data_IF_580537027825
#
_entry.id   IF_580537027825
#
_cell.length_a   1.000
_cell.length_b   1.000
_cell.length_c   1.000
_cell.angle_alpha   90.00
_cell.angle_beta   90.00
_cell.angle_gamma   90.00
#
_symmetry.space_group_name_H-M   'P 1'
#
loop_
_entity.id
_entity.type
_entity.pdbx_description
1 polymer ?
#
# COMPACT_ATOMS: atom_id res chain seq x y z
N UNK A 1 13.89 3.89 -10.21
CA UNK A 1 14.17 3.94 -11.71
C UNK A 1 13.60 3.18 -12.35
N UNK A 2 12.25 2.66 -13.71
CA UNK A 2 12.45 1.95 -14.72
C UNK A 2 13.68 1.81 -15.18
N UNK A 3 14.03 0.47 -14.93
CA UNK A 3 15.07 -0.26 -16.13
C UNK A 3 14.66 -0.27 -17.73
N UNK A 4 15.23 0.24 -18.83
CA UNK A 4 14.89 0.21 -19.90
C UNK A 4 14.79 -1.25 -20.43
N UNK A 5 14.51 -2.29 -20.10
CA UNK A 5 13.94 -3.25 -19.95
C UNK A 5 12.72 -3.43 -19.33
N UNK A 6 12.17 -2.61 -18.90
CA UNK A 6 10.73 -2.99 -18.54
C UNK A 6 10.00 -1.68 -19.58
N UNK A 7 11.20 -1.01 -20.43
CA UNK A 7 10.34 0.11 -21.09
C UNK A 7 9.97 -0.66 -22.46
N UNK A 8 11.11 -1.77 -22.81
CA UNK A 8 10.86 -2.83 -24.10
C UNK A 8 10.31 -3.86 -24.17
N UNK A 9 9.56 -3.93 -22.53
CA UNK A 9 8.93 -4.76 -22.64
C UNK A 9 7.02 -4.47 -22.72
N UNK A 10 7.00 -2.96 -23.07
CA UNK A 10 5.97 -2.58 -23.76
C UNK A 10 5.17 -2.95 -25.14
N UNK A 11 6.71 -3.87 -25.75
CA UNK A 11 6.12 -3.86 -27.65
C UNK A 11 5.91 -5.15 -26.81
N UNK A 12 5.44 -5.89 -25.91
CA UNK A 12 5.31 -7.87 -25.57
C UNK A 12 4.25 -7.61 -24.96
N UNK A 13 2.82 -7.49 -25.63
CA UNK A 13 1.45 -7.70 -24.40
C UNK A 13 1.89 -8.48 -23.19
N UNK A 14 1.80 -10.29 -23.84
CA UNK A 14 1.83 -11.31 -23.13
C UNK A 14 3.05 -11.00 -21.80
N UNK A 15 3.72 -10.65 -21.74
CA UNK A 15 5.23 -10.51 -21.02
C UNK A 15 4.98 -9.60 -20.01
N UNK A 16 4.36 -8.19 -20.57
CA UNK A 16 4.43 -7.25 -20.00
C UNK A 16 2.83 -7.28 -19.04
N UNK A 17 1.51 -7.93 -19.31
CA UNK A 17 0.61 -8.62 -18.44
C UNK A 17 1.33 -9.46 -17.57
N UNK A 18 2.20 -10.42 -17.70
CA UNK A 18 2.44 -11.50 -17.03
C UNK A 18 3.45 -11.22 -15.96
N UNK A 19 4.48 -9.51 -16.07
CA UNK A 19 5.08 -9.00 -15.45
C UNK A 19 4.58 -8.88 -13.77
N UNK A 20 5.28 -9.30 -13.35
CA UNK A 20 4.94 -9.36 -11.72
C UNK A 20 5.00 -7.74 -11.10
N UNK A 21 4.36 -6.62 -11.98
CA UNK A 21 4.20 -5.32 -11.41
C UNK A 21 3.84 -5.24 -10.30
N UNK A 22 3.13 -6.15 -9.70
CA UNK A 22 2.46 -5.83 -7.95
C UNK A 22 3.78 -6.22 -6.92
N UNK A 23 4.35 -6.65 -7.19
CA UNK A 23 6.04 -7.06 -6.18
C UNK A 23 7.07 -6.47 -6.87
N UNK A 24 7.28 -5.69 -8.10
CA UNK A 24 8.42 -4.87 -8.09
C UNK A 24 7.61 -3.38 -7.33
N UNK A 25 6.40 -2.94 -7.68
CA UNK A 25 5.78 -1.93 -7.35
C UNK A 25 6.47 -1.66 -5.48
N UNK A 26 5.60 -2.77 -5.01
CA UNK A 26 5.68 -2.59 -3.83
C UNK A 26 7.37 -3.25 -2.80
N UNK A 27 7.92 -3.20 -3.77
CA UNK A 27 9.76 -3.89 -3.87
C UNK A 27 10.41 -2.36 -3.44
N UNK A 28 9.71 -1.66 -4.50
CA UNK A 28 11.05 -0.07 -4.79
C UNK A 28 10.12 0.62 -3.76
N UNK A 29 8.80 0.90 -3.36
CA UNK A 29 7.96 1.46 -2.53
C UNK A 29 8.89 1.33 -0.96
N UNK A 30 8.95 -0.15 -0.50
CA UNK A 30 9.19 -0.48 0.36
C UNK A 30 11.19 -0.26 0.67
N UNK A 31 11.79 -0.24 -0.12
CA UNK A 31 13.18 0.42 0.03
C UNK A 31 13.45 2.17 -0.40
N UNK A 32 11.84 2.28 -0.57
CA UNK A 32 12.16 3.94 -0.58
C UNK A 32 11.57 4.44 0.50
N UNK A 33 10.45 3.76 1.20
CA UNK A 33 10.37 4.34 2.65
C UNK A 33 11.36 4.22 3.77
N UNK A 34 12.17 3.12 3.10
CA UNK A 34 13.34 2.54 4.62
C UNK A 34 14.68 3.97 4.02
N UNK A 35 14.98 4.21 3.01
CA UNK A 35 15.93 5.25 2.94
C UNK A 35 15.42 6.48 2.93
N UNK A 36 14.46 6.71 3.30
CA UNK A 36 13.63 7.95 4.01
C UNK A 36 13.57 7.87 4.74
N UNK A 37 13.27 7.32 5.89
CA UNK A 37 13.29 6.87 7.13
C UNK A 37 14.59 7.35 7.51
N UNK A 38 15.57 6.19 6.74
CA UNK A 38 17.10 6.44 7.14
C UNK A 38 18.13 7.75 7.04
N UNK A 39 17.28 8.54 6.12
CA UNK A 39 18.09 10.13 5.81
C UNK A 39 17.85 10.50 6.95
N UNK A 40 16.34 10.36 7.42
CA UNK A 40 16.43 11.60 8.95
C UNK A 40 17.03 10.69 10.12
N UNK A 41 17.17 9.62 10.15
CA UNK A 41 18.48 9.59 11.42
C UNK A 41 19.87 10.32 11.28
N UNK A 42 20.30 10.31 9.49
CA UNK A 42 21.66 11.08 9.64
C UNK A 42 21.03 12.26 9.44
N UNK A 43 20.38 13.44 8.91
CA UNK A 43 20.04 14.54 8.88
C UNK A 43 19.68 15.34 10.24
N UNK A 44 20.26 16.17 10.67
CA UNK A 44 19.54 17.35 11.34
C UNK A 44 19.21 18.38 10.86
N UNK A 45 18.94 18.86 9.51
CA UNK A 45 18.52 20.30 8.72
C UNK A 45 17.36 19.79 8.24
N UNK A 46 16.43 20.50 8.42
CA UNK A 46 15.27 20.75 8.65
C UNK A 46 14.27 20.91 6.96
N UNK A 47 15.05 21.65 6.38
CA UNK A 47 14.45 22.16 4.71
C UNK A 47 14.34 20.60 3.77
N UNK A 48 15.76 19.68 3.95
CA UNK A 48 14.96 19.03 2.87
C UNK A 48 14.18 17.96 3.48
N UNK A 49 14.19 17.76 4.47
CA UNK A 49 13.48 16.24 5.16
C UNK A 49 11.85 16.68 4.94
N UNK A 50 11.41 17.73 4.07
CA UNK A 50 10.30 18.19 4.65
C UNK A 50 8.63 17.43 3.32
N UNK A 51 9.88 17.50 2.12
CA UNK A 51 8.88 16.89 0.76
C UNK A 51 8.78 15.38 1.19
N UNK A 52 9.75 14.27 1.33
CA UNK A 52 9.51 13.17 1.05
C UNK A 52 8.88 12.25 2.53
N UNK A 53 8.89 13.46 4.18
CA UNK A 53 8.05 13.46 5.10
C UNK A 53 6.38 13.26 4.87
N UNK A 54 6.38 14.75 4.37
CA UNK A 54 5.10 15.07 4.01
C UNK A 54 4.29 14.18 3.20
N UNK A 55 5.16 13.03 2.70
CA UNK A 55 4.48 12.21 1.07
C UNK A 55 4.36 10.50 2.62
N UNK A 56 5.31 10.54 3.40
CA UNK A 56 4.79 9.24 4.46
C UNK A 56 3.88 9.31 5.39
N UNK A 57 3.15 11.00 6.00
CA UNK A 57 2.29 11.07 6.44
C UNK A 57 1.15 10.60 6.13
N UNK A 58 0.87 10.21 4.86
CA UNK A 58 -0.51 10.34 4.73
C UNK A 58 -0.47 9.00 3.47
N UNK A 59 0.43 8.53 2.89
CA UNK A 59 0.98 6.96 1.80
C UNK A 59 1.12 6.25 2.90
N UNK A 60 1.08 6.23 4.30
CA UNK A 60 1.03 4.58 4.41
C UNK A 60 -0.59 4.54 5.00
N UNK A 61 -1.37 5.54 5.08
CA UNK A 61 -3.25 5.54 5.41
C UNK A 61 -3.30 4.69 3.99
N UNK A 62 -3.10 5.34 2.81
CA UNK A 62 -3.25 4.99 1.65
C UNK A 62 -3.62 3.61 1.54
N UNK A 63 -2.28 2.82 1.43
CA UNK A 63 -1.98 1.83 1.95
C UNK A 63 -2.68 0.82 2.80
N UNK A 64 -3.13 0.90 3.59
CA UNK A 64 -3.90 0.55 5.04
C UNK A 64 -5.06 0.43 4.15
N UNK A 65 -5.99 1.35 3.69
CA UNK A 65 -7.30 1.64 2.89
C UNK A 65 -7.37 0.52 1.72
N UNK A 66 -6.17 0.70 0.69
CA UNK A 66 -5.97 -0.62 -0.11
C UNK A 66 -6.17 -1.68 0.08
N UNK A 67 -5.11 -2.38 1.88
CA UNK A 67 -5.14 -3.61 2.07
C UNK A 67 -6.49 -3.90 2.90
N UNK A 68 -7.45 -2.87 3.01
CA UNK A 68 -8.95 -3.70 3.69
C UNK A 68 -10.01 -3.70 2.53
N UNK A 69 -9.72 -3.36 1.20
CA UNK A 69 -10.44 -3.23 -0.19
C UNK A 69 -10.00 -4.53 -0.65
N UNK A 70 -8.94 -5.67 -0.53
CA UNK A 70 -8.01 -6.52 -0.63
C UNK A 70 -8.67 -8.14 0.24
N UNK A 71 -8.87 -7.49 1.43
CA UNK A 71 -8.45 -8.58 2.39
C UNK A 71 -9.34 -8.35 3.55
N UNK A 72 -10.62 -8.94 3.23
CA UNK A 72 -12.16 -8.58 3.87
C UNK A 72 -12.13 -8.59 5.56
N UNK A 73 -10.80 -9.76 5.56
CA UNK A 73 -10.89 -10.37 7.11
C UNK A 73 -9.93 -8.99 7.69
N UNK A 74 -8.99 -8.35 7.11
CA UNK A 74 -8.86 -7.02 7.26
C UNK A 74 -9.39 -5.63 7.84
N UNK A 75 -10.74 -5.57 6.98
CA UNK A 75 -11.48 -4.93 6.87
C UNK A 75 -12.67 -5.24 8.62
N UNK A 76 -12.77 -6.41 8.40
CA UNK A 76 -14.21 -6.61 9.51
C UNK A 76 -13.78 -6.37 10.63
N UNK A 77 -12.39 -6.45 11.51
CA UNK A 77 -12.53 -6.16 12.66
C UNK A 77 -11.90 -4.46 12.89
N UNK A 78 -11.29 -3.38 12.15
CA UNK A 78 -11.00 -2.18 12.27
C UNK A 78 -11.57 -1.32 11.40
N UNK A 79 -12.44 -1.54 10.22
CA UNK A 79 -12.89 -0.36 9.51
C UNK A 79 -14.32 -0.94 9.10
N UNK A 80 -15.13 -0.13 9.26
CA UNK A 80 -16.61 -0.30 8.38
C UNK A 80 -16.70 0.90 7.43
N UNK A 81 -17.01 -0.03 6.53
CA UNK A 81 -17.65 0.31 5.23
C UNK A 81 -18.87 1.44 5.42
N UNK A 82 -18.92 2.92 5.21
CA UNK A 82 -19.88 4.05 5.24
C UNK A 82 -20.40 4.44 3.68
N UNK A 83 -19.73 4.24 2.41
CA UNK A 83 -20.20 4.32 1.28
C UNK A 83 -19.82 3.57 0.18
N UNK A 84 -20.31 4.13 -0.50
CA UNK A 84 -19.93 3.28 -2.49
C UNK A 84 -19.55 4.57 -3.33
N UNK A 85 -19.14 5.46 -2.94
CA UNK A 85 -19.10 6.37 -3.80
C UNK A 85 -17.31 6.76 -4.31
N UNK A 86 -16.76 7.86 -5.09
CA UNK A 86 -15.60 7.85 -5.67
C UNK A 86 -15.60 9.06 -5.07
N UNK A 87 -13.87 8.81 -4.31
CA UNK A 87 -13.13 8.07 -4.73
C UNK A 87 -13.50 6.73 -3.12
N UNK A 88 -13.17 5.69 -3.69
CA UNK A 88 -13.57 4.04 -3.32
C UNK A 88 -12.77 4.64 -1.40
N UNK A 89 -11.56 5.20 -1.42
CA UNK A 89 -10.49 5.25 -0.07
C UNK A 89 -11.64 6.03 1.17
N UNK A 90 -12.57 7.50 0.47
CA UNK A 90 -13.38 7.90 1.13
C UNK A 90 -14.57 7.07 1.87
N UNK A 91 -14.98 6.15 1.80
CA UNK A 91 -16.09 5.68 2.45
C UNK A 91 -15.75 4.59 3.33
N UNK A 92 -14.56 4.52 3.79
CA UNK A 92 -14.17 3.80 5.11
C UNK A 92 -13.84 4.83 6.50
N UNK A 93 -14.56 3.99 7.51
CA UNK A 93 -14.94 4.79 9.02
C UNK A 93 -13.14 3.61 9.72
N UNK A 94 -12.51 4.47 10.12
CA UNK A 94 -11.83 3.67 11.37
C UNK A 94 -12.47 3.82 12.62
N UNK A 95 -13.03 2.97 13.38
CA UNK A 95 -13.08 2.89 15.22
C UNK A 95 -11.72 3.21 15.87
N UNK A 96 -10.76 2.46 15.02
CA UNK A 96 -9.60 2.13 16.14
C UNK A 96 -8.43 2.44 15.30
N UNK A 97 -7.49 2.42 15.96
CA UNK A 97 -6.15 2.44 15.48
C UNK A 97 -5.65 1.46 15.42
N UNK A 98 -4.80 0.95 14.27
CA UNK A 98 -4.39 -1.05 14.36
C UNK A 98 -2.98 -1.13 14.86
N UNK A 99 -3.43 -2.05 15.69
CA UNK A 99 -2.15 -2.44 16.58
C UNK A 99 -1.50 -3.70 15.73
N UNK A 100 0.19 -3.49 15.64
CA UNK A 100 0.72 -5.02 14.58
C UNK A 100 0.80 -5.94 15.31
N UNK A 101 0.48 -6.28 16.58
CA UNK A 101 0.56 -7.55 17.66
C UNK A 101 -0.81 -8.15 17.01
N UNK A 102 -1.42 -7.20 16.77
CA UNK A 102 -3.17 -7.69 16.77
C UNK A 102 -3.05 -8.81 15.48
N UNK A 103 -2.54 -7.64 14.43
CA UNK A 103 -2.92 -8.11 12.94
C UNK A 103 -1.75 -9.17 12.58
N UNK A 104 -0.75 -9.58 13.23
CA UNK A 104 0.28 -10.80 12.90
C UNK A 104 -0.80 -11.74 13.58
N UNK A 105 -0.92 -11.99 14.91
CA UNK A 105 -2.03 -12.50 15.41
C UNK A 105 -3.19 -13.49 14.81
N UNK A 106 -4.17 -12.45 14.71
CA UNK A 106 -5.34 -12.74 14.07
C UNK A 106 -5.49 -12.57 13.03
N UNK A 107 -4.82 -12.23 12.06
CA UNK A 107 -4.87 -11.91 10.46
C UNK A 107 -4.02 -12.73 9.54
N UNK A 108 -2.90 -12.45 10.11
CA UNK A 108 -1.26 -13.13 8.85
C UNK A 108 -1.09 -14.30 9.68
N UNK A 109 -1.38 -14.29 10.40
CA UNK A 109 -0.88 -16.11 10.92
C UNK A 109 -2.23 -17.04 11.00
N UNK A 110 -3.62 -16.42 11.02
CA UNK A 110 -4.52 -17.27 10.56
C UNK A 110 -4.65 -17.31 8.90
N UNK A 111 -4.45 -19.01 8.28
CA UNK A 111 -3.83 -19.49 7.09
C UNK A 111 -5.51 -19.08 6.33
N UNK A 112 -6.18 -18.83 6.69
CA UNK A 112 -7.61 -18.30 5.60
C UNK A 112 -7.92 -17.11 5.03
N UNK A 113 -6.75 -16.43 4.68
CA UNK A 113 -6.59 -15.08 4.26
C UNK A 113 -7.19 -15.33 2.87
N UNK A 114 -8.50 -14.88 2.49
CA UNK A 114 -9.25 -14.85 1.16
C UNK A 114 -9.28 -13.12 0.58
N UNK A 115 -8.07 -12.92 -0.61
CA UNK A 115 -7.95 -11.85 -1.33
C UNK A 115 -9.13 -11.78 -2.41
N UNK A 116 -9.88 -10.27 -2.33
CA UNK A 116 -10.45 -10.15 -3.22
C UNK A 116 -9.89 -9.14 -4.25
N UNK A 117 -10.68 -9.27 -5.49
CA UNK A 117 -9.73 -8.34 -6.60
C UNK A 117 -10.26 -7.22 -6.52
N UNK A 118 -9.76 -5.97 -6.69
CA UNK A 118 -10.42 -4.73 -7.12
C UNK A 118 -10.38 -4.94 -8.73
N UNK A 119 -11.82 -4.84 -8.81
CA UNK A 119 -12.43 -4.46 -10.08
C UNK A 119 -12.66 -2.56 -10.11
N UNK A 120 -12.11 -2.54 -11.06
CA UNK A 120 -12.56 -1.30 -11.45
C UNK A 120 -13.78 -0.77 -11.47
N UNK A 121 -14.03 0.54 -10.81
CA UNK A 121 -15.89 0.68 -10.86
C UNK A 121 -16.29 1.04 -12.75
N UNK A 122 -16.95 0.50 -13.10
CA UNK A 122 -17.67 0.66 -14.27
C UNK A 122 -18.30 1.98 -14.40
#
# INVERSE_FOLDING_TARGET
MLDLKHVKMLDDKEKFRNYPWGRLCFSLTKQFIQNAVKSKRKSKNLETESKAYAFLQDFPMVLAYWAYEILPQLASGYVTRIGKGCPRILNWESSEQLDWQDLEDNIFLEKNLSVVPIVASE
#
